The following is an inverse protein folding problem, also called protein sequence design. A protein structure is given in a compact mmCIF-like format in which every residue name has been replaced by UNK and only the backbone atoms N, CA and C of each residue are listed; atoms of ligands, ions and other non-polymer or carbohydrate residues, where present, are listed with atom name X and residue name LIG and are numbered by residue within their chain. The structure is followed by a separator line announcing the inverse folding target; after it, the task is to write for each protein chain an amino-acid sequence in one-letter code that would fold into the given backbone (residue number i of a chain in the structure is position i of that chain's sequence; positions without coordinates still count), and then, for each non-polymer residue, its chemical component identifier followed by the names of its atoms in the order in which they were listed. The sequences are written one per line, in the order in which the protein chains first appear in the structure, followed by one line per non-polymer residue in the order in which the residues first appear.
data_IF_367057040947
#
_entry.id   IF_367057040947
#
_cell.length_a   1.000
_cell.length_b   1.000
_cell.length_c   1.000
_cell.angle_alpha   90.00
_cell.angle_beta   90.00
_cell.angle_gamma   90.00
#
_symmetry.space_group_name_H-M   'P 1'
#
loop_
_entity.id
_entity.type
_entity.pdbx_description
1 polymer ?
#
# COMPACT_ATOMS: atom_id res chain seq x y z
N UNK A 1 -19.11 10.50 12.19
CA UNK A 1 -18.75 9.42 10.70
C UNK A 1 -17.47 10.22 10.33
N UNK A 2 -15.88 9.26 10.60
CA UNK A 2 -14.92 10.16 9.97
C UNK A 2 -15.08 9.77 8.50
N UNK A 3 -14.50 10.73 7.67
CA UNK A 3 -14.10 10.92 6.78
C UNK A 3 -13.40 9.72 6.27
N UNK A 4 -13.35 8.61 5.78
CA UNK A 4 -11.98 8.10 5.33
C UNK A 4 -10.65 8.31 4.76
N UNK A 5 -9.59 8.33 5.49
CA UNK A 5 -8.42 8.72 5.09
C UNK A 5 -8.38 8.36 3.31
N UNK A 6 -7.62 9.19 2.60
CA UNK A 6 -7.48 8.69 1.01
C UNK A 6 -6.94 8.05 0.77
N UNK A 7 -5.86 7.29 1.38
CA UNK A 7 -6.03 5.49 1.84
C UNK A 7 -6.68 4.53 1.34
N UNK A 8 -7.54 4.67 2.66
CA UNK A 8 -8.58 3.73 2.77
C UNK A 8 -10.01 3.89 1.69
N UNK A 9 -9.93 5.04 1.60
CA UNK A 9 -11.42 5.22 0.36
C UNK A 9 -10.46 4.79 -1.04
N UNK A 10 -9.13 4.45 -1.25
CA UNK A 10 -8.89 4.51 -2.46
C UNK A 10 -8.87 2.36 -2.57
N UNK A 11 -8.71 2.18 -1.39
CA UNK A 11 -9.07 0.57 -1.36
C UNK A 11 -10.45 0.75 -1.55
N UNK A 12 -11.27 0.99 -0.73
CA UNK A 12 -13.02 1.13 -1.18
C UNK A 12 -13.30 0.86 -2.19
N UNK A 13 -12.61 1.75 -2.74
CA UNK A 13 -13.36 2.45 -4.27
C UNK A 13 -12.58 0.85 -5.39
N UNK A 14 -11.76 0.13 -5.33
CA UNK A 14 -11.17 -0.68 -5.23
C UNK A 14 -12.35 -2.09 -5.42
N UNK A 15 -12.31 -1.78 -4.59
CA UNK A 15 -13.23 -3.25 -3.90
C UNK A 15 -14.69 -2.93 -4.29
N UNK A 16 -15.40 -2.08 -4.05
CA UNK A 16 -16.89 -1.66 -4.65
C UNK A 16 -16.67 -1.95 -6.09
N UNK A 17 -15.84 -1.61 -7.02
CA UNK A 17 -15.51 -2.14 -8.75
C UNK A 17 -15.26 -3.39 -8.70
N UNK A 18 -14.66 -3.78 -7.92
CA UNK A 18 -14.55 -5.71 -8.62
C UNK A 18 -15.45 -6.55 -8.00
N UNK A 19 -16.02 -6.07 -6.48
CA UNK A 19 -17.21 -6.92 -5.59
C UNK A 19 -18.38 -6.19 -5.67
N UNK A 20 -19.27 -5.67 -6.82
CA UNK A 20 -20.55 -4.80 -6.69
C UNK A 20 -21.84 -5.77 -5.91
N UNK A 21 -21.58 -6.88 -5.52
CA UNK A 21 -22.30 -7.85 -5.42
C UNK A 21 -22.91 -7.81 -3.65
N UNK A 22 -23.06 -9.07 -3.09
CA UNK A 22 -23.52 -9.17 -1.28
C UNK A 22 -21.62 -9.11 -0.93
N UNK A 23 -22.26 -8.67 0.13
CA UNK A 23 -21.43 -8.67 1.68
C UNK A 23 -20.50 -9.75 1.18
N UNK A 24 -18.88 -9.24 1.07
CA UNK A 24 -17.74 -10.08 1.45
C UNK A 24 -17.64 -10.60 2.46
N UNK A 25 -16.87 -12.05 2.50
CA UNK A 25 -15.87 -12.21 4.35
C UNK A 25 -14.35 -11.84 3.45
N UNK A 26 -13.88 -10.56 3.95
CA UNK A 26 -12.03 -10.08 4.22
C UNK A 26 -11.80 -10.34 5.15
N UNK A 27 -10.25 -10.95 4.79
CA UNK A 27 -9.10 -11.27 5.50
C UNK A 27 -7.99 -9.75 5.15
N UNK A 28 -8.09 -8.86 6.09
CA UNK A 28 -7.15 -7.92 5.76
C UNK A 28 -6.12 -7.99 6.93
N UNK A 29 -4.64 -8.28 5.75
CA UNK A 29 -3.25 -8.62 6.41
C UNK A 29 -2.15 -6.89 6.77
N UNK A 30 -1.58 -7.01 7.49
CA UNK A 30 -1.45 -5.58 7.58
C UNK A 30 -2.27 -4.64 7.99
N UNK A 31 -3.36 -4.99 8.82
CA UNK A 31 -4.75 -3.85 9.16
C UNK A 31 -4.12 -2.73 9.70
N UNK A 32 -3.13 -2.41 10.55
CA UNK A 32 -2.59 -1.62 10.93
C UNK A 32 -3.61 -1.35 12.26
N UNK A 33 -3.81 0.30 11.97
CA UNK A 33 -5.03 0.74 12.98
C UNK A 33 -6.77 0.31 12.83
N UNK A 34 -6.51 -0.64 12.09
CA UNK A 34 -8.08 -1.18 11.09
C UNK A 34 -8.91 0.03 10.68
N UNK A 35 -8.80 1.34 10.59
CA UNK A 35 -9.27 2.64 9.22
C UNK A 35 -9.90 1.75 8.46
N UNK A 36 -9.42 0.78 7.28
CA UNK A 36 -10.07 -0.21 6.49
C UNK A 36 -10.83 -0.80 6.75
N UNK A 37 -10.65 -1.74 8.29
CA UNK A 37 -10.95 -2.70 8.49
C UNK A 37 -12.81 -2.23 8.99
N UNK A 38 -12.48 -1.04 9.60
CA UNK A 38 -13.69 -0.60 10.63
C UNK A 38 -14.51 -0.03 9.12
N UNK A 39 -14.57 0.67 8.28
CA UNK A 39 -14.95 0.98 6.90
C UNK A 39 -16.02 -0.13 6.28
N UNK A 40 -14.99 -0.74 5.96
CA UNK A 40 -15.30 -2.43 5.05
C UNK A 40 -16.76 -2.96 6.47
N UNK A 41 -16.57 -3.01 7.90
CA UNK A 41 -17.57 -3.15 8.57
C UNK A 41 -18.58 -2.59 8.38
N UNK A 42 -18.58 -1.14 8.34
CA UNK A 42 -19.45 -0.39 8.06
C UNK A 42 -20.55 -0.63 7.05
N UNK A 43 -19.85 -1.07 5.92
CA UNK A 43 -20.41 -1.25 4.18
C UNK A 43 -21.06 -3.01 4.38
N UNK A 44 -21.21 -3.86 5.89
CA UNK A 44 -21.75 -4.76 5.93
C UNK A 44 -20.81 -5.94 5.19
N UNK A 45 -19.30 -5.57 5.31
CA UNK A 45 -18.85 -6.61 5.11
C UNK A 45 -18.31 -7.97 6.75
N UNK A 46 -18.14 -9.15 6.48
CA UNK A 46 -17.55 -9.41 7.75
C UNK A 46 -15.84 -9.51 7.32
N UNK A 47 -15.57 -8.87 8.18
CA UNK A 47 -14.11 -8.65 8.24
C UNK A 47 -12.99 -9.75 9.29
N UNK A 48 -12.08 -10.36 9.19
CA UNK A 48 -10.89 -10.45 9.69
C UNK A 48 -9.82 -9.62 9.66
N UNK A 49 -9.61 -8.82 10.26
CA UNK A 49 -8.45 -8.06 10.35
C UNK A 49 -7.27 -8.68 11.70
N UNK A 50 -5.74 -8.89 11.08
CA UNK A 50 -4.67 -9.71 11.35
C UNK A 50 -3.55 -7.84 11.16
N UNK A 51 -2.69 -7.80 11.86
CA UNK A 51 -1.52 -7.23 12.24
C UNK A 51 0.03 -8.25 12.86
N UNK A 52 1.04 -8.35 12.32
CA UNK A 52 1.94 -9.03 12.64
C UNK A 52 2.81 -8.05 13.72
N UNK A 53 2.49 -7.01 13.76
CA UNK A 53 2.96 -5.86 14.92
C UNK A 53 1.63 -5.32 15.69
N UNK A 54 1.52 -5.54 17.40
CA UNK A 54 0.62 -4.93 17.68
C UNK A 54 0.70 -3.37 18.15
N UNK A 55 1.97 -2.82 17.37
CA UNK A 55 2.01 -1.54 17.82
C UNK A 55 1.45 -0.77 15.76
N UNK A 56 0.61 -1.73 14.68
CA UNK A 56 0.17 -1.39 13.61
C UNK A 56 1.07 -0.43 12.38
N UNK A 57 2.26 -1.76 12.02
CA UNK A 57 3.48 -0.71 11.46
C UNK A 57 3.67 -1.59 10.29
N UNK A 58 3.02 -2.80 9.70
CA UNK A 58 4.05 -3.49 8.75
C UNK A 58 3.18 -4.35 7.66
N UNK A 59 3.54 -3.87 6.72
CA UNK A 59 2.90 -4.01 5.18
C UNK A 59 3.82 -5.41 5.20
N UNK A 60 2.96 -6.31 3.73
CA UNK A 60 3.36 -7.79 3.29
C UNK A 60 4.95 -7.16 2.70
N UNK A 61 5.24 -6.04 2.39
CA UNK A 61 6.81 -5.93 1.76
C UNK A 61 7.55 -5.86 2.73
N UNK A 62 7.33 -5.99 4.26
CA UNK A 62 8.44 -5.98 5.47
C UNK A 62 8.25 -7.33 6.14
N UNK A 63 7.55 -7.89 5.61
CA UNK A 63 7.35 -9.50 6.46
C UNK A 63 8.63 -10.21 6.16
N UNK A 64 9.17 -10.87 6.92
CA UNK A 64 10.24 -11.55 6.69
C UNK A 64 10.07 -13.11 6.04
N UNK A 65 9.45 -13.67 6.43
CA UNK A 65 8.95 -14.83 5.60
C UNK A 65 7.45 -14.63 4.86
N UNK A 66 7.85 -14.33 3.28
CA UNK A 66 6.72 -14.07 2.95
C UNK A 66 5.85 -15.53 2.36
N UNK A 67 6.73 -16.31 1.89
CA UNK A 67 5.74 -17.54 1.70
C UNK A 67 5.18 -18.20 2.75
N UNK A 68 5.60 -18.30 3.33
CA UNK A 68 4.88 -18.46 5.28
C UNK A 68 3.85 -17.38 5.08
N UNK A 69 3.75 -16.27 5.24
CA UNK A 69 2.46 -15.47 5.37
C UNK A 69 1.67 -15.62 4.69
N UNK A 70 1.89 -15.82 3.38
CA UNK A 70 0.89 -16.38 2.17
C UNK A 70 0.08 -17.55 2.32
N UNK A 71 0.89 -18.52 2.91
CA UNK A 71 0.41 -19.97 3.07
C UNK A 71 -0.91 -19.88 3.92
N UNK A 72 -0.21 -18.91 5.34
CA UNK A 72 -1.30 -18.68 6.37
C UNK A 72 -2.35 -17.63 6.43
N UNK A 73 -2.31 -16.73 5.46
CA UNK A 73 -3.71 -16.40 4.77
C UNK A 73 -4.22 -16.92 4.10
N UNK A 74 -3.78 -18.06 3.01
CA UNK A 74 -4.73 -18.73 2.18
C UNK A 74 -5.54 -19.71 3.09
N UNK A 75 -4.82 -20.16 4.17
CA UNK A 75 -5.30 -21.61 5.03
C UNK A 75 -6.49 -20.68 5.94
N UNK A 76 -6.28 -19.45 6.40
CA UNK A 76 -7.37 -18.57 6.83
C UNK A 76 -8.38 -18.51 6.22
N UNK A 77 -8.79 -18.12 5.13
CA UNK A 77 -9.37 -17.63 3.88
C UNK A 77 -10.26 -19.07 3.82
N UNK A 78 -11.14 -19.34 4.37
CA UNK A 78 -12.49 -20.12 4.24
C UNK A 78 -12.60 -20.21 2.53
N UNK A 79 -13.30 -21.36 2.58
CA UNK A 79 -14.05 -21.63 1.33
C UNK A 79 -15.14 -20.62 1.04
N UNK A 80 -15.21 -19.61 -0.03
CA UNK A 80 -15.65 -18.69 -0.45
C UNK A 80 -15.35 -17.36 -0.36
N UNK A 81 -14.07 -17.28 0.85
CA UNK A 81 -13.50 -15.69 1.28
C UNK A 81 -12.86 -15.45 -0.16
N UNK A 82 -12.27 -14.18 -0.17
CA UNK A 82 -11.44 -13.24 -0.70
C UNK A 82 -9.96 -12.95 -0.32
N UNK A 83 -8.97 -12.92 -0.96
CA UNK A 83 -7.84 -12.74 -0.29
C UNK A 83 -7.69 -11.01 -1.27
N UNK A 84 -7.35 -9.93 -0.43
CA UNK A 84 -7.42 -8.65 -1.01
C UNK A 84 -5.74 -7.97 -0.54
N UNK A 85 -4.86 -8.08 -1.45
CA UNK A 85 -3.62 -7.05 -1.58
C UNK A 85 -3.82 -5.61 -2.08
N UNK A 86 -3.20 -4.85 -1.44
CA UNK A 86 -2.61 -3.67 -1.77
C UNK A 86 -1.41 -2.85 -1.16
N UNK A 87 -0.85 -3.11 -1.66
CA UNK A 87 0.93 -3.44 -1.38
C UNK A 87 1.99 -2.48 -2.44
N UNK A 88 3.13 -2.15 -2.22
CA UNK A 88 4.14 -1.43 -2.87
C UNK A 88 5.13 -2.22 -3.47
N UNK A 89 5.21 -2.03 -4.87
CA UNK A 89 5.92 -2.63 -6.38
C UNK A 89 7.40 -1.47 -5.99
N UNK A 90 8.03 -1.69 -4.68
CA UNK A 90 9.46 -0.65 -4.70
C UNK A 90 10.18 -0.13 -5.74
N UNK A 91 10.04 -1.63 -6.62
CA UNK A 91 10.90 -1.86 -7.64
C UNK A 91 10.81 -1.37 -8.72
N UNK A 92 9.44 -0.83 -9.09
CA UNK A 92 8.90 0.02 -10.40
C UNK A 92 9.33 1.34 -10.24
N UNK A 93 10.23 2.09 -9.52
CA UNK A 93 10.34 2.78 -9.30
C UNK A 93 11.89 3.29 -10.32
N UNK A 94 11.31 4.58 -11.32
CA UNK A 94 12.68 4.83 -12.20
C UNK A 94 13.11 6.42 -11.26
N UNK A 95 13.91 7.19 -12.40
CA UNK A 95 14.94 8.20 -11.51
C UNK A 95 13.65 9.12 -11.52
N UNK A 96 12.63 9.96 -12.53
CA UNK A 96 11.79 10.62 -12.49
C UNK A 96 10.59 10.52 -11.36
N UNK A 97 10.30 8.93 -11.38
CA UNK A 97 9.48 8.67 -9.90
C UNK A 97 10.04 8.98 -8.75
N UNK A 98 11.19 8.25 -8.73
CA UNK A 98 12.30 8.69 -7.18
C UNK A 98 12.41 10.44 -7.24
N UNK A 99 12.92 11.25 -8.05
CA UNK A 99 13.02 12.38 -7.89
C UNK A 99 11.54 13.17 -7.69
N UNK A 100 10.46 12.90 -7.89
CA UNK A 100 9.35 13.49 -7.54
C UNK A 100 8.66 13.32 -5.90
N UNK A 101 9.05 11.70 -5.85
CA UNK A 101 8.64 11.32 -4.30
C UNK A 101 9.73 12.49 -3.17
N UNK A 102 11.01 12.41 -3.63
CA UNK A 102 12.22 13.12 -2.71
C UNK A 102 11.73 14.90 -2.85
N UNK A 103 11.12 15.12 -3.66
CA UNK A 103 10.98 16.61 -4.11
C UNK A 103 9.69 16.84 -3.24
N UNK A 104 8.76 15.84 -2.98
CA UNK A 104 7.26 16.29 -2.47
C UNK A 104 7.85 16.30 -0.96
N UNK A 105 8.43 14.90 -0.43
CA UNK A 105 9.31 14.99 1.18
C UNK A 105 9.84 15.84 1.26
N UNK A 106 10.81 16.58 1.13
CA UNK A 106 11.99 17.82 1.45
C UNK A 106 10.57 18.73 1.42
N UNK A 107 9.70 19.55 -0.09
CA UNK A 107 8.89 20.65 0.23
C UNK A 107 7.50 20.59 1.31
N UNK A 108 7.61 19.10 2.39
CA UNK A 108 5.89 19.39 2.95
C UNK A 108 7.06 18.91 4.21
N UNK A 109 8.56 18.35 4.10
CA UNK A 109 9.39 18.64 5.78
C UNK A 109 9.80 20.02 5.89
N UNK A 110 9.80 20.59 4.85
CA UNK A 110 10.67 22.21 5.40
C UNK A 110 9.30 23.07 5.31
N UNK A 111 8.08 22.86 5.06
CA UNK A 111 6.67 23.17 5.32
C UNK A 111 6.12 22.97 6.86
N UNK A 112 7.23 22.00 7.35
CA UNK A 112 6.97 21.63 8.90
C UNK A 112 5.45 20.77 9.11
N UNK A 113 4.55 20.19 7.94
CA UNK A 113 3.78 19.52 7.75
C UNK A 113 4.05 17.94 7.69
N UNK A 114 5.10 17.32 7.52
CA UNK A 114 5.59 16.23 7.52
C UNK A 114 7.05 15.75 8.38
N UNK A 115 6.92 15.03 9.38
CA UNK A 115 8.10 14.39 10.04
C UNK A 115 8.53 12.76 9.75
N UNK A 116 9.53 12.67 8.17
CA UNK A 116 9.86 11.38 7.84
C UNK A 116 10.86 10.74 8.51
N UNK A 117 11.36 10.07 9.07
CA UNK A 117 12.80 9.01 9.07
C UNK A 117 14.00 10.02 8.50
N UNK A 118 14.93 9.41 8.42
CA UNK A 118 16.35 10.42 7.89
C UNK A 118 16.64 10.04 6.50
N UNK A 119 16.91 10.68 5.60
CA UNK A 119 16.87 10.10 4.08
C UNK A 119 18.36 9.81 3.96
N UNK A 120 18.41 8.37 3.16
CA UNK A 120 19.89 8.62 3.01
C UNK A 120 20.33 9.64 1.88
N UNK A 121 21.95 9.61 2.06
CA UNK A 121 22.62 10.72 1.60
C UNK A 121 23.13 10.23 0.25
N UNK A 122 22.63 10.45 -1.01
CA UNK A 122 22.95 10.50 -2.65
C UNK A 122 22.68 11.69 -3.06
N UNK A 123 23.52 11.94 -4.15
CA UNK A 123 23.00 13.49 -4.86
C UNK A 123 21.79 12.53 -6.14
N UNK A 124 21.82 11.30 -6.77
CA UNK A 124 21.20 10.65 -7.69
C UNK A 124 19.76 10.28 -7.24
N UNK A 125 18.67 10.85 -7.38
CA UNK A 125 17.41 10.34 -6.98
C UNK A 125 17.29 8.93 -7.09
N UNK A 126 17.56 8.02 -7.99
CA UNK A 126 17.08 7.10 -8.14
C UNK A 126 18.25 5.99 -7.18
N UNK A 127 19.46 5.98 -7.04
CA UNK A 127 20.76 5.85 -5.96
C UNK A 127 19.99 5.86 -4.28
N UNK A 128 19.65 7.00 -4.17
CA UNK A 128 18.65 7.39 -2.94
C UNK A 128 17.65 6.77 -2.80
N UNK A 129 16.93 6.65 -3.80
CA UNK A 129 15.82 5.08 -3.59
C UNK A 129 15.91 4.08 -3.52
N UNK A 130 17.23 3.09 -4.27
CA UNK A 130 17.75 2.03 -4.27
C UNK A 130 18.39 1.62 -2.29
N UNK A 131 18.80 2.77 -1.45
CA UNK A 131 19.30 3.16 -0.55
C UNK A 131 18.24 3.23 0.42
N UNK A 132 17.47 4.00 0.11
CA UNK A 132 15.76 3.72 0.96
C UNK A 132 15.04 2.95 0.95
N UNK A 133 14.46 1.63 -0.33
CA UNK A 133 13.61 1.02 -0.83
C UNK A 133 14.02 -0.48 -1.71
N UNK A 134 14.91 0.64 -1.88
CA UNK A 134 15.50 -0.62 -3.26
C UNK A 134 16.30 -1.72 -2.82
N UNK A 135 17.15 -2.42 -3.69
CA UNK A 135 18.19 -3.55 -3.42
C UNK A 135 19.29 -3.14 -2.75
N UNK A 136 19.58 -1.93 -2.57
CA UNK A 136 21.18 -1.66 -1.79
C UNK A 136 20.27 -1.45 -0.57
N UNK A 137 19.43 -1.80 0.06
CA UNK A 137 18.75 -1.56 1.78
C UNK A 137 19.45 -2.66 2.39
N UNK A 138 19.43 -2.58 3.86
CA UNK A 138 20.09 -2.92 4.42
C UNK A 138 19.15 -4.05 5.39
N UNK A 139 17.80 -4.17 4.62
CA UNK A 139 16.88 -5.09 5.45
C UNK A 139 16.25 -5.01 3.91
N UNK A 140 16.17 -5.96 3.52
CA UNK A 140 15.61 -6.51 2.26
C UNK A 140 13.71 -6.21 2.29
N UNK A 141 13.34 -4.94 1.03
CA UNK A 141 11.89 -5.02 1.13
C UNK A 141 11.14 -6.55 0.08
N UNK A 142 10.34 -7.26 0.00
CA UNK A 142 9.87 -7.81 -0.72
C UNK A 142 9.55 -7.02 -2.39
N UNK A 143 9.60 -7.55 -3.35
CA UNK A 143 9.26 -6.72 -4.47
C UNK A 143 7.95 -6.92 -5.07
N UNK A 144 7.13 -6.35 -5.57
CA UNK A 144 5.47 -6.62 -5.69
C UNK A 144 5.76 -8.09 -7.16
N UNK A 145 6.69 -8.08 -7.73
CA UNK A 145 6.81 -9.46 -8.29
C UNK A 145 7.00 -10.54 -7.63
N UNK A 146 8.09 -10.26 -6.31
CA UNK A 146 7.51 -11.78 -5.32
C UNK A 146 6.62 -11.74 -4.52
N UNK A 147 5.77 -10.68 -4.43
CA UNK A 147 4.36 -10.75 -4.05
C UNK A 147 3.37 -11.37 -4.53
N UNK A 148 3.46 -11.25 -5.65
CA UNK A 148 2.59 -11.62 -6.75
C UNK A 148 2.69 -13.38 -7.23
N UNK A 149 4.20 -13.47 -6.86
CA UNK A 149 5.01 -14.72 -7.12
C UNK A 149 4.08 -15.98 -5.97
N UNK A 150 4.15 -15.63 -4.87
CA UNK A 150 3.95 -16.22 -3.58
C UNK A 150 2.70 -16.24 -3.30
N UNK A 151 1.83 -15.29 -3.92
CA UNK A 151 0.39 -15.33 -3.95
C UNK A 151 -0.27 -16.40 -4.74
N UNK A 152 0.54 -16.43 -6.05
CA UNK A 152 0.44 -17.39 -7.02
C UNK A 152 0.58 -19.15 -6.57
N UNK A 153 1.33 -19.12 -6.27
CA UNK A 153 2.21 -20.55 -5.09
C UNK A 153 0.71 -21.14 -4.64
N UNK A 154 0.06 -20.54 -3.29
CA UNK A 154 -0.82 -21.01 -2.99
C UNK A 154 -2.36 -20.74 -3.15
N UNK A 155 -2.74 -19.09 -3.97
CA UNK A 155 -4.10 -19.21 -3.80
C UNK A 155 -3.92 -19.16 -5.67
N UNK A 156 -5.48 -18.91 -6.22
CA UNK A 156 -5.86 -18.43 -7.26
C UNK A 156 -5.97 -16.89 -7.41
N UNK A 157 -5.10 -16.16 -8.32
CA UNK A 157 -4.89 -14.83 -8.43
C UNK A 157 -5.54 -14.69 -9.80
N UNK A 158 -6.45 -13.90 -9.32
CA UNK A 158 -7.94 -13.36 -10.29
C UNK A 158 -7.44 -11.98 -11.35
N UNK A 159 -6.91 -11.15 -10.31
CA UNK A 159 -6.48 -9.83 -10.67
C UNK A 159 -5.06 -9.30 -10.56
N UNK A 160 -4.74 -9.02 -11.16
CA UNK A 160 -3.18 -7.96 -10.70
C UNK A 160 -3.32 -6.99 -11.16
N UNK A 161 -3.65 -5.62 -10.25
CA UNK A 161 -3.51 -4.09 -11.16
C UNK A 161 -2.47 -3.05 -10.46
N UNK A 162 -1.91 -2.43 -11.05
CA UNK A 162 -1.22 -1.27 -10.50
C UNK A 162 -1.94 0.24 -9.97
N UNK A 163 -1.41 0.62 -8.91
CA UNK A 163 -1.94 1.69 -8.86
C UNK A 163 -1.41 2.61 -7.81
N UNK A 164 -1.63 4.30 -7.94
CA UNK A 164 -0.73 5.31 -7.13
C UNK A 164 -0.98 4.74 -5.70
N UNK A 165 0.73 5.19 -4.97
CA UNK A 165 0.68 4.45 -3.92
C UNK A 165 1.85 5.30 -3.07
N UNK A 166 2.90 6.50 -3.81
CA UNK A 166 3.64 7.45 -3.23
C UNK A 166 2.86 8.50 -2.43
N UNK A 167 1.94 8.87 -2.51
CA UNK A 167 0.97 9.71 -1.50
C UNK A 167 0.64 8.83 -0.02
N UNK A 168 0.42 7.76 -0.26
CA UNK A 168 0.61 6.76 0.89
C UNK A 168 1.59 6.50 1.63
N UNK A 169 2.65 6.45 0.49
CA UNK A 169 4.16 6.79 1.31
C UNK A 169 4.63 7.41 2.14
N UNK A 170 4.10 8.76 1.57
CA UNK A 170 4.01 10.22 2.30
C UNK A 170 3.49 10.23 3.33
N UNK A 171 1.91 9.86 3.16
CA UNK A 171 0.97 10.58 4.17
C UNK A 171 1.48 9.63 5.41
N UNK A 172 1.64 8.26 5.76
CA UNK A 172 2.01 7.72 7.17
C UNK A 172 2.81 8.96 7.95
N UNK A 173 3.33 10.16 7.42
CA UNK A 173 4.47 11.01 8.23
C UNK A 173 3.91 12.15 8.32
N UNK A 174 2.77 12.02 7.59
CA UNK A 174 1.59 13.34 8.17
C UNK A 174 1.30 13.56 9.50
N UNK A 175 1.20 14.96 9.57
CA UNK A 175 0.60 15.06 11.05
C UNK A 175 -1.11 14.49 10.49
N UNK A 176 -1.27 13.94 12.09
CA UNK A 176 -2.83 12.93 12.18
C UNK A 176 -3.72 14.52 11.95
N UNK A 177 -3.76 14.97 11.38
CA UNK A 177 -4.82 16.67 11.50
C UNK A 177 -5.69 16.47 10.21
N UNK A 178 -7.39 17.38 10.33
CA UNK A 178 -7.34 17.36 8.90
C UNK A 178 -6.42 18.17 7.58
N UNK A 179 -6.01 18.81 8.19
CA UNK A 179 -5.15 19.30 7.38
C UNK A 179 -3.58 18.50 6.37
N UNK A 180 -3.10 17.40 7.26
CA UNK A 180 -2.82 16.09 6.96
C UNK A 180 -3.85 15.52 6.18
N UNK A 181 -5.23 14.98 6.66
CA UNK A 181 -6.04 14.67 5.31
C UNK A 181 -6.30 14.98 4.21
N UNK A 182 -5.84 16.40 3.66
CA UNK A 182 -6.24 17.32 2.58
C UNK A 182 -4.96 17.29 1.96
N UNK A 183 -3.90 17.16 2.74
CA UNK A 183 -2.70 17.20 1.97
C UNK A 183 -2.24 15.74 1.10
N UNK A 184 -2.79 14.58 1.90
CA UNK A 184 -2.58 13.20 1.52
C UNK A 184 -4.05 13.29 0.08
N UNK A 185 -4.76 13.77 0.40
CA UNK A 185 -5.74 13.97 -0.53
C UNK A 185 -5.02 15.02 -1.87
N UNK A 186 -4.56 15.63 -1.54
CA UNK A 186 -4.01 16.86 -2.95
C UNK A 186 -2.68 15.79 -3.23
N UNK A 187 -1.95 15.05 -2.71
CA UNK A 187 -0.90 14.23 -3.01
C UNK A 187 -1.32 13.09 -3.73
N UNK A 188 -2.35 12.69 -3.60
CA UNK A 188 -3.14 11.80 -4.05
C UNK A 188 -3.45 11.97 -5.56
N UNK A 189 -4.04 13.29 -5.97
CA UNK A 189 -4.94 14.23 -7.02
C UNK A 189 -3.58 14.01 -8.09
N UNK A 190 -2.19 14.85 -7.61
CA UNK A 190 -0.99 15.24 -8.04
C UNK A 190 -0.37 14.10 -8.60
N UNK A 191 -0.06 12.75 -7.66
CA UNK A 191 0.21 10.99 -8.33
C UNK A 191 -1.01 11.13 -9.62
N UNK A 192 -2.03 10.55 -9.16
CA UNK A 192 -2.71 10.59 -10.95
C UNK A 192 -3.05 11.53 -11.88
N UNK A 193 -2.52 12.59 -11.76
CA UNK A 193 -2.88 13.83 -12.67
C UNK A 193 -1.36 13.50 -13.60
N UNK A 194 -0.65 12.79 -12.98
CA UNK A 194 1.23 12.53 -13.51
C UNK A 194 1.49 10.98 -14.32
N UNK A 195 0.67 9.80 -13.35
CA UNK A 195 0.46 8.54 -13.95
C UNK A 195 -0.14 8.69 -15.21
N UNK A 196 -1.32 9.91 -14.85
CA UNK A 196 -2.12 9.76 -16.38
C UNK A 196 -1.22 10.35 -17.67
N UNK A 197 -0.22 11.09 -17.49
CA UNK A 197 0.38 11.76 -18.41
C UNK A 197 1.92 11.13 -18.52
N UNK A 198 2.41 10.18 -18.25
CA UNK A 198 2.86 8.84 -18.15
C UNK A 198 4.25 9.65 -17.14
N UNK A 199 4.67 10.22 -16.81
CA UNK A 199 5.35 11.13 -16.27
C UNK A 199 6.21 10.37 -14.72
N UNK A 200 5.19 9.25 -14.45
CA UNK A 200 5.62 8.67 -12.83
C UNK A 200 5.10 7.10 -13.54
N UNK A 201 5.85 6.65 -12.61
CA UNK A 201 5.77 4.78 -12.50
C UNK A 201 4.33 4.41 -11.32
N UNK A 202 3.68 3.64 -11.44
CA UNK A 202 2.71 3.32 -10.52
C UNK A 202 3.66 2.37 -9.71
N UNK A 203 3.42 2.73 -8.36
CA UNK A 203 4.00 1.97 -7.41
C UNK A 203 3.59 1.02 -6.63
N UNK A 204 1.56 1.14 -6.64
CA UNK A 204 0.99 0.22 -5.96
C UNK A 204 0.21 -0.85 -6.70
N UNK A 205 0.62 -1.93 -6.27
CA UNK A 205 -0.05 -2.96 -6.63
C UNK A 205 -1.08 -3.66 -5.83
N UNK A 206 -2.20 -3.43 -7.01
CA UNK A 206 -3.16 -4.48 -5.95
C UNK A 206 -3.47 -6.01 -6.43
N UNK A 207 -3.89 -6.85 -5.65
CA UNK A 207 -4.41 -8.40 -6.21
C UNK A 207 -4.84 -8.90 -5.21
N UNK A 208 -6.41 -9.47 -6.29
CA UNK A 208 -7.42 -9.91 -5.96
C UNK A 208 -6.90 -11.64 -5.76
N UNK A 209 -7.26 -12.48 -4.84
CA UNK A 209 -7.29 -13.66 -5.07
C UNK A 209 -8.16 -14.91 -4.18
N UNK A 210 -7.85 -16.11 -4.55
CA UNK A 210 -8.92 -16.97 -3.80
C UNK A 210 -8.60 -18.01 -3.48
N UNK A 211 -8.99 -19.38 -2.34
CA UNK A 211 -8.56 -20.50 -2.22
C UNK A 211 -8.42 -21.20 -3.51
N UNK A 212 -7.77 -21.99 -3.63
CA UNK A 212 -7.92 -23.06 -4.10
C UNK A 212 -9.33 -24.28 -4.27
#
# INVERSE_FOLDING_TARGET
MGTADAGTGEVLAFLDRVFPGPALRVLEVGCGRGELASALLARGHAVTALDVDPLFTRSLHHVGDLERAVALAAAACAHGGVVVVDEFAREGADAATAAWFWEQRALLAAAGVLAPPVAPEAADPLERWELAYGARREHRLHTGEAMVAALRAHLEVELVETCPYLFRQLAQWLDPTERGAELAALLLRLERERLARGELRPLGLRVVARPR
#
